data_IF_332518595450
#
_entry.id   IF_332518595450
#
_cell.length_a   1.000
_cell.length_b   1.000
_cell.length_c   1.000
_cell.angle_alpha   90.00
_cell.angle_beta   90.00
_cell.angle_gamma   90.00
#
_symmetry.space_group_name_H-M   'P 1'
#
loop_
_entity.id
_entity.type
_entity.pdbx_description
1 polymer ?
#
# COMPACT_ATOMS: atom_id res chain seq x y z
N UNK A 1 14.61 -11.98 -10.70
CA UNK A 1 13.78 -10.57 -11.21
C UNK A 1 13.85 -9.52 -9.84
N UNK A 2 13.81 -7.92 -9.82
CA UNK A 2 13.61 -7.34 -9.03
C UNK A 2 12.34 -6.94 -8.30
N UNK A 3 12.16 -6.40 -7.42
CA UNK A 3 10.40 -5.80 -7.03
C UNK A 3 10.57 -4.69 -7.44
N UNK A 4 9.66 -4.14 -7.73
CA UNK A 4 9.38 -2.62 -8.09
C UNK A 4 8.84 -1.88 -6.95
N UNK A 5 9.30 -0.55 -7.52
CA UNK A 5 8.77 0.27 -5.42
C UNK A 5 8.16 1.26 -6.60
N UNK A 6 6.65 1.67 -6.65
CA UNK A 6 5.33 2.74 -7.14
C UNK A 6 5.29 4.34 -6.25
N UNK A 7 6.10 5.24 -6.37
CA UNK A 7 6.02 5.97 -5.61
C UNK A 7 5.24 7.12 -6.44
N UNK A 8 4.75 8.38 -5.83
CA UNK A 8 3.79 9.16 -6.80
C UNK A 8 4.16 10.43 -5.86
N UNK A 9 3.87 11.18 -6.77
CA UNK A 9 3.98 12.59 -5.99
C UNK A 9 3.09 13.45 -4.76
N UNK A 10 1.79 12.40 -5.46
CA UNK A 10 0.86 13.11 -4.13
C UNK A 10 -0.19 11.73 -4.04
N UNK A 11 -1.32 12.02 -3.02
CA UNK A 11 -2.25 11.55 -3.22
C UNK A 11 -3.37 11.25 -4.40
N UNK A 12 -3.83 10.36 -4.85
CA UNK A 12 -4.77 10.53 -6.07
C UNK A 12 -4.06 10.44 -7.47
N UNK A 13 -2.75 10.35 -7.18
CA UNK A 13 -2.16 10.42 -8.61
C UNK A 13 -2.09 9.21 -9.32
N UNK A 14 -3.06 8.49 -9.36
CA UNK A 14 -2.80 6.97 -9.73
C UNK A 14 -2.14 6.03 -9.84
N UNK A 15 -1.21 6.25 -8.23
CA UNK A 15 -0.14 5.01 -8.00
C UNK A 15 -0.84 3.43 -8.06
N UNK A 16 -2.28 3.23 -7.67
CA UNK A 16 -2.99 1.92 -7.35
C UNK A 16 -2.97 1.47 -8.89
N UNK A 17 -3.72 1.97 -9.81
CA UNK A 17 -3.90 2.02 -11.48
C UNK A 17 -2.24 1.09 -11.79
N UNK A 18 -1.16 2.28 -12.02
CA UNK A 18 0.16 1.81 -12.00
C UNK A 18 0.46 0.30 -11.34
N UNK A 19 0.24 0.30 -10.23
CA UNK A 19 0.44 -0.65 -9.04
C UNK A 19 0.04 -2.08 -9.83
N UNK A 20 -1.74 -1.38 -10.45
CA UNK A 20 -2.06 -3.21 -11.15
C UNK A 20 -1.81 -3.62 -12.26
N UNK A 21 -1.25 -2.29 -13.42
CA UNK A 21 -0.72 -2.86 -14.27
C UNK A 21 0.63 -3.11 -14.39
N UNK A 22 1.17 -2.99 -13.38
CA UNK A 22 2.43 -3.81 -13.11
C UNK A 22 2.31 -5.07 -12.84
N UNK A 23 1.70 -5.06 -11.82
CA UNK A 23 1.39 -6.78 -11.08
C UNK A 23 0.78 -7.91 -12.32
N UNK A 24 0.00 -7.31 -13.39
CA UNK A 24 -0.46 -7.94 -13.91
C UNK A 24 0.76 -7.91 -15.55
N UNK A 25 1.34 -7.02 -15.34
CA UNK A 25 2.25 -7.38 -16.58
C UNK A 25 3.28 -7.93 -16.21
N UNK A 26 3.81 -7.88 -14.66
CA UNK A 26 4.87 -8.74 -14.04
C UNK A 26 4.90 -9.95 -13.87
N UNK A 27 3.71 -10.34 -13.46
CA UNK A 27 2.96 -11.68 -12.29
C UNK A 27 3.78 -11.62 -11.10
N UNK A 28 3.57 -10.71 -10.73
CA UNK A 28 4.11 -10.00 -9.58
C UNK A 28 3.18 -10.22 -8.29
N UNK A 29 3.62 -10.49 -6.85
CA UNK A 29 2.03 -9.70 -5.73
C UNK A 29 2.01 -8.02 -5.72
N UNK A 30 1.21 -8.06 -4.97
CA UNK A 30 1.09 -7.00 -4.81
C UNK A 30 1.39 -6.46 -2.92
N UNK A 31 2.10 -5.64 -2.83
CA UNK A 31 1.98 -5.32 -1.29
C UNK A 31 2.20 -3.57 -0.61
N UNK A 32 1.35 -3.13 0.06
CA UNK A 32 1.34 -1.71 0.18
C UNK A 32 1.43 -1.76 1.87
N UNK A 33 2.46 -1.34 2.20
CA UNK A 33 3.28 -1.20 3.66
C UNK A 33 2.42 -0.52 4.51
N UNK A 34 1.91 -0.08 4.43
CA UNK A 34 1.09 1.33 5.47
C UNK A 34 -0.14 1.50 4.51
N UNK A 35 -1.56 1.12 4.99
CA UNK A 35 -3.08 1.64 4.61
C UNK A 35 -3.67 2.45 5.49
N UNK A 36 -4.15 3.47 4.94
CA UNK A 36 -4.90 4.33 5.85
C UNK A 36 -6.24 4.34 5.20
N UNK A 37 -7.14 5.07 5.66
CA UNK A 37 -8.53 5.53 5.43
C UNK A 37 -9.14 3.92 5.24
N UNK A 38 -9.14 3.02 5.81
CA UNK A 38 -10.29 1.47 5.57
C UNK A 38 -11.29 2.08 6.14
N UNK A 39 -11.54 3.20 7.06
CA UNK A 39 -13.20 3.52 7.01
C UNK A 39 -13.65 3.52 5.56
N UNK A 40 -13.11 4.31 4.89
CA UNK A 40 -13.64 4.70 3.63
C UNK A 40 -13.65 4.17 2.23
N UNK A 41 -12.48 3.24 2.37
CA UNK A 41 -12.84 2.19 1.21
C UNK A 41 -11.98 0.97 2.41
N UNK A 42 -12.94 0.28 2.20
CA UNK A 42 -13.13 -1.38 3.26
C UNK A 42 -12.01 -2.08 2.04
N UNK A 43 -11.16 -2.89 2.17
CA UNK A 43 -10.04 -3.27 1.66
C UNK A 43 -8.85 -2.69 1.03
N UNK A 44 -9.03 -1.32 1.13
CA UNK A 44 -7.67 -0.70 0.69
C UNK A 44 -7.77 -0.76 -0.37
N UNK A 45 -6.43 -0.68 -0.92
CA UNK A 45 -5.68 0.09 -2.27
C UNK A 45 -5.54 -2.13 -2.57
N UNK A 46 -5.44 -2.61 -1.78
CA UNK A 46 -4.50 -3.91 -1.90
C UNK A 46 -6.20 -4.64 -2.71
N UNK A 47 -7.37 -4.22 -2.17
CA UNK A 47 -9.05 -4.56 -2.77
C UNK A 47 -8.93 -4.16 -4.34
N UNK A 48 -8.53 -3.11 -4.56
CA UNK A 48 -8.65 -2.50 -5.66
C UNK A 48 -7.43 -3.29 -6.51
N UNK A 49 -6.62 -3.24 -6.28
CA UNK A 49 -5.18 -4.43 -7.24
C UNK A 49 -5.69 -5.57 -7.39
N UNK A 50 -6.17 -6.28 -6.93
CA UNK A 50 -6.55 -6.99 -6.39
C UNK A 50 -8.11 -7.47 -7.81
N UNK A 51 -9.12 -6.55 -7.30
CA UNK A 51 -10.00 -6.50 -8.41
C UNK A 51 -9.45 -6.40 -9.90
N UNK A 52 -8.64 -5.68 -9.91
CA UNK A 52 -8.20 -4.80 -11.70
C UNK A 52 -7.02 -6.22 -12.11
N UNK A 53 -6.42 -7.09 -11.36
CA UNK A 53 -6.09 -8.32 -12.01
C UNK A 53 -6.58 -9.64 -11.64
N UNK A 54 -7.71 -9.55 -11.27
CA UNK A 54 -8.32 -10.91 -10.89
C UNK A 54 -8.37 -11.98 -9.91
N UNK A 55 -7.16 -11.40 -9.01
CA UNK A 55 -7.05 -12.01 -8.11
C UNK A 55 -7.87 -11.49 -6.99
N UNK A 56 -7.76 -12.37 -5.58
CA UNK A 56 -8.30 -11.81 -4.10
C UNK A 56 -7.33 -11.32 -3.41
N UNK A 57 -8.30 -10.20 -2.46
CA UNK A 57 -7.42 -9.61 -1.80
C UNK A 57 -6.31 -10.43 -1.19
N UNK A 58 -6.61 -11.55 -0.35
CA UNK A 58 -6.07 -12.63 0.79
C UNK A 58 -4.80 -13.67 -0.57
N UNK A 59 -4.81 -13.13 -1.57
CA UNK A 59 -3.80 -13.66 -2.03
C UNK A 59 -2.37 -12.77 -2.67
N UNK A 60 -2.60 -11.77 -1.51
CA UNK A 60 -1.43 -10.33 -1.38
C UNK A 60 -1.16 -10.74 0.11
N UNK A 61 0.26 -9.86 0.19
CA UNK A 61 0.34 -9.63 1.76
C UNK A 61 -0.29 -8.80 2.35
N UNK A 62 -0.47 -8.93 4.29
CA UNK A 62 -1.36 -7.74 4.18
C UNK A 62 -0.58 -6.69 4.60
N UNK A 63 -0.61 -5.42 4.57
CA UNK A 63 -0.22 -4.15 5.13
C UNK A 63 0.55 -4.75 6.20
N UNK A 64 1.94 -4.05 6.92
CA UNK A 64 2.63 -3.91 8.30
C UNK A 64 1.59 -3.03 8.62
N UNK A 65 0.74 -1.72 8.60
CA UNK A 65 0.06 -1.02 9.11
C UNK A 65 -1.02 -0.96 8.31
N UNK A 66 -2.18 -0.76 8.93
CA UNK A 66 -3.88 -0.68 8.75
C UNK A 66 -4.46 0.09 9.48
N UNK A 67 -4.74 1.51 9.30
CA UNK A 67 -5.49 2.73 9.65
C UNK A 67 -7.19 3.01 9.38
N UNK A 68 -7.68 3.19 10.27
CA UNK A 68 -8.61 3.57 10.01
C UNK A 68 -9.24 4.87 9.06
N UNK A 69 -8.25 5.89 9.92
CA UNK A 69 -8.61 7.77 9.06
C UNK A 69 -8.07 7.89 8.08
N UNK A 70 -8.99 8.52 7.31
CA UNK A 70 -8.10 8.81 5.70
C UNK A 70 -7.06 10.31 5.96
N UNK A 71 -6.10 10.12 6.38
CA UNK A 71 -5.33 10.91 6.55
C UNK A 71 -3.54 10.13 6.20
N UNK A 72 -2.80 10.92 6.66
CA UNK A 72 -1.25 10.83 5.62
C UNK A 72 -0.92 9.81 7.05
N UNK A 73 -0.33 8.58 6.82
CA UNK A 73 0.57 7.61 7.24
C UNK A 73 0.49 7.91 8.88
N UNK A 74 1.43 9.12 9.43
CA UNK A 74 1.79 9.22 10.27
C UNK A 74 0.63 10.42 11.44
N UNK A 75 0.13 10.66 10.31
CA UNK A 75 -1.67 11.93 11.26
C UNK A 75 -2.64 10.46 11.52
N UNK A 76 -2.72 9.77 10.43
CA UNK A 76 -3.62 8.00 11.07
C UNK A 76 -3.16 7.99 12.22
N UNK A 77 -1.83 7.21 12.49
CA UNK A 77 -1.08 6.96 13.44
C UNK A 77 -1.36 7.62 15.16
N UNK A 78 -1.26 8.53 14.89
CA UNK A 78 -1.53 9.68 16.00
C UNK A 78 -3.08 10.20 16.03
N UNK A 79 -3.65 9.91 15.44
CA UNK A 79 -5.17 9.61 15.54
C UNK A 79 -5.75 8.54 16.15
N UNK A 80 -5.02 7.68 15.61
CA UNK A 80 -5.48 6.50 16.40
C UNK A 80 -4.67 6.08 17.44
N UNK A 81 -3.78 6.89 18.30
CA UNK A 81 -3.07 6.36 19.36
C UNK A 81 -1.82 5.41 19.26
N UNK A 82 -1.53 5.32 17.62
CA UNK A 82 -0.47 4.42 17.16
C UNK A 82 0.78 4.89 16.93
N UNK A 83 1.66 4.59 16.35
CA UNK A 83 2.98 5.12 16.17
C UNK A 83 3.42 4.28 14.74
N UNK A 84 3.88 4.40 13.84
CA UNK A 84 4.76 3.70 13.00
C UNK A 84 6.01 3.49 13.40
N UNK A 85 6.78 2.20 13.25
CA UNK A 85 8.05 1.89 13.58
C UNK A 85 8.36 1.45 12.34
N UNK A 86 9.08 1.79 11.40
CA UNK A 86 9.75 1.81 10.35
C UNK A 86 10.60 0.46 10.25
N UNK A 87 11.38 -0.14 11.47
CA UNK A 87 11.74 -1.46 11.98
C UNK A 87 11.24 -2.68 11.58
N UNK A 88 9.46 -2.60 12.07
CA UNK A 88 9.03 -3.33 11.38
C UNK A 88 8.31 -4.17 10.31
N UNK A 89 8.55 -2.57 9.31
CA UNK A 89 8.06 -2.85 7.78
C UNK A 89 8.96 -4.06 7.38
N UNK A 90 9.07 -5.25 6.93
CA UNK A 90 9.77 -5.57 6.97
C UNK A 90 9.36 -6.08 5.29
N UNK A 91 9.85 -5.99 4.13
CA UNK A 91 9.40 -6.72 2.71
C UNK A 91 9.20 -7.87 2.85
N UNK A 92 7.99 -8.70 2.17
CA UNK A 92 7.49 -9.73 2.11
C UNK A 92 8.20 -10.68 1.20
N UNK A 93 8.66 -12.02 1.40
CA UNK A 93 9.01 -12.84 0.18
C UNK A 93 8.12 -12.83 -0.90
N UNK A 94 9.60 -12.81 -2.14
CA UNK A 94 8.41 -12.93 -3.77
C UNK A 94 8.56 -11.71 -4.50
N UNK A 95 8.86 -11.62 -5.54
CA UNK A 95 8.40 -11.21 -6.72
C UNK A 95 7.30 -9.40 -6.13
N UNK A 96 7.73 -8.83 -5.90
CA UNK A 96 6.37 -7.96 -5.07
C UNK A 96 6.42 -6.33 -6.65
N UNK A 97 5.18 -5.99 -6.29
CA UNK A 97 5.20 -4.61 -6.50
C UNK A 97 4.50 -3.64 -5.45
N UNK A 98 5.62 -2.99 -5.06
CA UNK A 98 5.63 -2.41 -3.90
C UNK A 98 4.84 -0.93 -3.80
N UNK A 99 3.43 -0.29 -3.33
CA UNK A 99 2.75 1.15 -3.55
C UNK A 99 3.20 1.73 -2.38
N UNK A 100 4.27 2.55 -2.33
CA UNK A 100 4.09 3.78 -1.33
C UNK A 100 2.89 4.50 -0.71
N UNK A 101 2.27 5.20 0.78
CA UNK A 101 1.64 5.75 0.83
C UNK A 101 1.86 7.14 0.85
N UNK A 102 0.57 7.65 0.04
CA UNK A 102 0.63 9.08 -0.29
C UNK A 102 1.87 9.61 -1.25
N UNK A 103 1.89 11.39 -1.21
CA UNK A 103 3.37 11.34 -2.09
C UNK A 103 4.65 10.80 -1.01
N UNK A 104 5.70 11.25 -2.67
CA UNK A 104 6.76 10.80 -1.97
C UNK A 104 7.76 11.46 -0.74
N UNK A 105 6.81 12.73 -0.63
CA UNK A 105 7.69 13.45 0.88
C UNK A 105 7.15 13.35 1.99
N UNK A 106 5.95 12.56 2.40
CA UNK A 106 4.74 12.43 3.36
C UNK A 106 5.51 11.49 4.30
N UNK A 107 5.82 12.23 5.32
CA UNK A 107 6.39 11.82 6.47
C UNK A 107 5.84 9.71 6.99
N UNK A 108 6.58 9.17 7.31
CA UNK A 108 6.34 7.95 8.23
C UNK A 108 6.44 7.52 9.69
N UNK A 109 6.99 8.94 10.40
CA UNK A 109 7.20 9.10 11.69
C UNK A 109 7.26 10.50 12.07
#
# INVERSE_FOLDING_TARGET
MASVFVAGTDTDSGKTVVAAALVAALGAGYWKPVQSGLRESPGGDTAVVAGLTGHRPGDFPRPAYEFQAALSPDQAAAEEGLAIDSVRIVLPEGLLVVEGAGGLMVPLD
#
